data_IF_936205522019
#
_entry.id   IF_936205522019
#
_cell.length_a   1.000
_cell.length_b   1.000
_cell.length_c   1.000
_cell.angle_alpha   90.00
_cell.angle_beta   90.00
_cell.angle_gamma   90.00
#
_symmetry.space_group_name_H-M   'P 1'
#
loop_
_entity.id
_entity.type
_entity.pdbx_description
1 polymer ?
#
# COMPACT_ATOMS: atom_id res chain seq x y z
N UNK A 1 -16.81 3.75 59.92
CA UNK A 1 -16.44 3.50 58.78
C UNK A 1 -16.17 4.69 57.39
N UNK A 2 -15.19 5.25 57.55
CA UNK A 2 -14.97 6.18 56.22
C UNK A 2 -15.52 5.77 54.69
N UNK A 3 -16.52 6.36 54.40
CA UNK A 3 -16.77 6.08 53.23
C UNK A 3 -16.16 7.18 51.81
N UNK A 4 -14.58 6.91 52.03
CA UNK A 4 -13.52 7.44 50.93
C UNK A 4 -12.81 6.39 50.08
N UNK A 5 -13.20 6.49 49.19
CA UNK A 5 -12.49 5.22 48.17
C UNK A 5 -10.67 5.89 48.01
N UNK A 6 -10.19 4.40 48.06
CA UNK A 6 -8.53 4.79 47.68
C UNK A 6 -8.54 5.21 46.27
N UNK A 7 -7.49 5.45 46.05
CA UNK A 7 -7.18 6.17 44.51
C UNK A 7 -7.28 4.70 43.91
N UNK A 8 -6.00 3.77 44.29
CA UNK A 8 -6.33 2.80 43.56
C UNK A 8 -7.73 1.98 43.25
N UNK A 9 -8.76 2.10 44.03
CA UNK A 9 -10.02 1.66 44.32
C UNK A 9 -10.61 2.36 43.15
N UNK A 10 -10.61 3.49 43.21
CA UNK A 10 -11.73 3.88 42.07
C UNK A 10 -10.71 4.28 40.53
N UNK A 11 -9.34 4.04 40.05
CA UNK A 11 -8.78 3.67 39.30
C UNK A 11 -9.28 2.23 38.70
N UNK A 12 -9.32 1.95 39.49
CA UNK A 12 -9.68 0.13 38.76
C UNK A 12 -11.35 -0.20 38.85
N UNK A 13 -12.11 0.56 39.52
CA UNK A 13 -13.47 0.82 39.03
C UNK A 13 -13.40 1.69 37.56
N UNK A 14 -13.40 2.43 37.64
CA UNK A 14 -12.81 3.47 36.25
C UNK A 14 -12.25 2.54 34.86
N UNK A 15 -11.37 1.71 34.99
CA UNK A 15 -10.69 0.50 34.13
C UNK A 15 -11.97 -0.73 33.65
N UNK A 16 -12.62 -0.83 35.06
CA UNK A 16 -13.65 -1.77 34.68
C UNK A 16 -15.07 -1.07 33.64
N UNK A 17 -15.25 0.29 33.80
CA UNK A 17 -16.18 0.95 33.49
C UNK A 17 -15.65 1.05 31.91
N UNK A 18 -14.63 1.26 31.22
CA UNK A 18 -13.30 1.35 30.17
C UNK A 18 -14.02 -0.14 29.32
N UNK A 19 -13.59 -1.08 30.36
CA UNK A 19 -13.16 -2.45 29.96
C UNK A 19 -14.35 -2.89 29.25
N UNK A 20 -15.87 -2.73 29.67
CA UNK A 20 -16.77 -3.30 29.90
C UNK A 20 -17.43 -2.13 28.73
N UNK A 21 -17.07 -0.81 28.33
CA UNK A 21 -17.95 -0.10 27.50
C UNK A 21 -17.77 -0.42 26.25
N UNK A 22 -18.93 -1.07 25.32
CA UNK A 22 -18.46 -1.01 23.63
C UNK A 22 -17.69 -0.08 23.18
N UNK A 23 -18.34 0.76 23.00
CA UNK A 23 -17.70 1.95 22.69
C UNK A 23 -16.51 1.88 22.54
N UNK A 24 -16.00 2.00 23.74
CA UNK A 24 -14.50 1.81 23.41
C UNK A 24 -13.78 1.05 23.94
N UNK A 25 -14.40 -0.27 23.06
CA UNK A 25 -13.80 -1.32 22.25
C UNK A 25 -13.28 -1.37 21.04
N UNK A 26 -14.15 -0.27 20.45
CA UNK A 26 -13.78 -0.16 19.18
C UNK A 26 -14.14 1.03 18.81
N UNK A 27 -13.34 1.94 18.84
CA UNK A 27 -13.53 3.20 18.08
C UNK A 27 -12.76 3.35 17.06
N UNK A 28 -13.59 4.36 16.17
CA UNK A 28 -13.06 5.18 15.13
C UNK A 28 -12.44 6.45 15.15
N UNK A 29 -11.34 6.61 14.99
CA UNK A 29 -10.57 8.31 15.25
C UNK A 29 -9.53 8.80 14.04
N UNK A 30 -10.23 9.80 13.95
CA UNK A 30 -9.15 10.81 12.63
C UNK A 30 -8.08 11.94 13.70
N UNK A 31 -7.28 11.98 13.28
CA UNK A 31 -6.17 12.89 14.35
C UNK A 31 -5.09 12.82 13.62
N UNK A 32 -4.01 14.06 13.87
CA UNK A 32 -2.87 13.90 13.42
C UNK A 32 -2.02 13.60 14.33
N UNK A 33 -0.34 12.49 13.91
CA UNK A 33 0.65 12.11 14.22
C UNK A 33 1.23 13.11 15.21
N UNK A 34 1.70 12.98 16.09
CA UNK A 34 2.42 13.81 16.93
C UNK A 34 2.97 13.11 18.08
N UNK A 35 4.43 13.75 17.64
CA UNK A 35 5.83 13.35 18.98
C UNK A 35 5.92 11.98 18.39
N UNK A 36 6.27 11.53 17.23
CA UNK A 36 6.09 10.62 16.70
C UNK A 36 8.32 10.25 16.51
N UNK A 37 8.45 9.20 17.18
CA UNK A 37 9.90 8.37 16.69
C UNK A 37 9.93 7.00 16.22
N UNK A 38 10.22 7.36 15.26
CA UNK A 38 10.50 5.69 14.52
C UNK A 38 11.20 4.58 15.87
N UNK A 39 10.17 3.47 15.98
CA UNK A 39 10.63 2.61 16.89
C UNK A 39 11.36 1.32 16.21
N UNK A 40 11.86 0.03 16.61
CA UNK A 40 11.82 -1.01 15.76
C UNK A 40 11.02 -1.89 16.15
N UNK A 41 10.51 -1.56 17.01
CA UNK A 41 8.95 -2.73 17.18
C UNK A 41 7.93 -1.99 17.25
N UNK A 42 7.71 -1.94 18.61
CA UNK A 42 6.15 -1.41 19.38
C UNK A 42 6.43 0.39 18.94
N UNK A 43 4.98 1.06 17.88
CA UNK A 43 5.09 2.41 17.66
C UNK A 43 4.07 3.02 18.91
N UNK A 44 5.21 4.38 19.28
CA UNK A 44 4.38 4.62 20.04
C UNK A 44 3.83 6.24 19.78
N UNK A 45 3.39 7.15 19.87
CA UNK A 45 3.14 8.49 19.37
C UNK A 45 1.44 9.17 19.99
N UNK A 46 1.76 10.60 19.71
CA UNK A 46 0.02 11.08 20.32
C UNK A 46 -0.41 11.46 18.77
N UNK A 47 -2.24 10.87 18.58
CA UNK A 47 -2.94 11.39 18.06
C UNK A 47 -3.57 13.04 18.65
N UNK A 48 -3.61 13.92 17.56
CA UNK A 48 -3.91 15.08 18.16
C UNK A 48 -5.54 15.87 16.74
N UNK A 49 -6.35 16.57 17.50
CA UNK A 49 -6.78 17.23 16.73
C UNK A 49 -6.95 19.05 17.20
N UNK A 50 -7.34 20.00 17.15
CA UNK A 50 -7.09 21.36 17.67
C UNK A 50 -7.19 21.54 19.11
N UNK A 51 -8.34 20.54 19.23
CA UNK A 51 -8.72 20.39 21.27
C UNK A 51 -8.41 19.46 21.82
N UNK A 52 -7.77 18.27 21.09
CA UNK A 52 -7.43 16.92 21.79
C UNK A 52 -6.22 16.39 21.72
N UNK A 53 -5.80 15.74 22.58
CA UNK A 53 -4.47 14.97 22.59
C UNK A 53 -4.70 13.19 23.35
N UNK A 54 -4.53 12.33 22.51
CA UNK A 54 -4.77 10.90 23.29
C UNK A 54 -3.39 10.50 22.70
N UNK A 55 -2.35 9.73 23.44
CA UNK A 55 -1.60 8.78 23.40
C UNK A 55 -2.10 7.73 22.55
N UNK A 56 -0.94 7.51 22.13
CA UNK A 56 -1.38 6.05 20.74
C UNK A 56 -0.68 5.40 20.46
N UNK A 57 -0.75 3.88 20.39
CA UNK A 57 -0.11 2.85 20.79
C UNK A 57 -0.29 1.95 19.37
N UNK A 58 0.74 1.63 18.64
CA UNK A 58 0.54 0.32 17.63
C UNK A 58 1.77 -0.29 17.84
N UNK A 59 0.72 -1.84 17.62
CA UNK A 59 1.97 -3.26 18.25
C UNK A 59 2.87 -3.69 16.70
N UNK A 60 3.85 -4.35 17.20
CA UNK A 60 4.79 -4.20 16.01
C UNK A 60 4.23 -5.05 14.71
N UNK A 61 3.19 -6.15 15.33
CA UNK A 61 2.50 -7.12 14.22
C UNK A 61 1.89 -6.28 13.35
N UNK A 62 1.24 -5.48 14.22
CA UNK A 62 0.02 -4.50 12.98
C UNK A 62 0.44 -3.36 12.64
N UNK A 63 1.85 -2.62 13.12
CA UNK A 63 2.65 -1.52 12.38
C UNK A 63 3.27 -2.50 11.09
N UNK A 64 3.76 -3.72 10.65
CA UNK A 64 4.08 -4.22 9.71
C UNK A 64 2.75 -4.48 8.93
N UNK A 65 1.56 -4.67 8.87
CA UNK A 65 0.59 -4.53 8.30
C UNK A 65 -0.06 -3.34 7.68
N UNK A 66 0.68 -2.11 8.14
CA UNK A 66 0.10 -0.93 7.63
C UNK A 66 0.89 -1.10 6.15
N UNK A 67 0.28 -0.55 5.20
CA UNK A 67 0.39 -0.33 3.79
C UNK A 67 1.62 1.42 3.43
N UNK A 68 1.66 1.95 4.40
CA UNK A 68 2.61 3.17 4.88
C UNK A 68 3.37 3.07 6.21
N UNK A 69 4.40 4.30 6.03
CA UNK A 69 4.65 4.69 7.36
C UNK A 69 4.46 6.04 7.99
N UNK A 70 4.72 5.68 9.04
CA UNK A 70 3.88 6.74 10.20
C UNK A 70 5.05 7.74 10.21
N UNK A 71 4.48 9.24 9.80
CA UNK A 71 5.65 10.28 9.44
C UNK A 71 5.04 11.82 10.61
N UNK A 72 5.83 12.06 11.72
CA UNK A 72 5.19 13.41 12.01
C UNK A 72 4.66 14.46 11.15
N UNK A 73 3.23 15.24 11.64
CA UNK A 73 2.18 15.58 11.26
C UNK A 73 1.53 14.65 10.29
N UNK A 74 1.45 13.68 10.21
CA UNK A 74 0.52 12.69 8.89
C UNK A 74 -0.70 12.95 9.75
N UNK A 75 -1.60 13.37 8.52
CA UNK A 75 -3.07 12.86 8.98
C UNK A 75 -3.79 11.54 9.00
N UNK A 76 -4.23 10.63 9.66
CA UNK A 76 -4.43 9.47 9.57
C UNK A 76 -5.77 9.15 10.37
N UNK A 77 -6.76 8.04 9.98
CA UNK A 77 -8.00 7.26 10.15
C UNK A 77 -7.39 6.31 10.60
N UNK A 78 -7.63 6.33 12.30
CA UNK A 78 -7.48 4.70 12.90
C UNK A 78 -8.64 4.37 13.27
N UNK A 79 -8.67 2.69 13.58
CA UNK A 79 -9.88 2.13 14.69
C UNK A 79 -8.71 0.99 15.77
N UNK A 80 -9.49 1.56 17.00
CA UNK A 80 -8.45 1.01 17.87
C UNK A 80 -9.62 0.86 18.78
N UNK A 81 -8.88 0.06 20.40
CA UNK A 81 -9.74 0.66 21.14
C UNK A 81 -9.32 1.24 22.69
N UNK A 82 -9.65 1.57 23.50
CA UNK A 82 -9.23 2.39 24.60
C UNK A 82 -8.93 1.98 25.85
N UNK A 83 -7.60 1.96 26.24
CA UNK A 83 -7.26 1.21 27.08
C UNK A 83 -6.99 2.48 28.21
N UNK A 84 -6.88 2.14 29.37
CA UNK A 84 -6.60 2.90 30.76
C UNK A 84 -5.59 1.87 31.71
N UNK A 85 -4.39 2.98 31.67
CA UNK A 85 -3.22 2.45 32.45
C UNK A 85 -3.01 2.98 33.87
N UNK A 86 -3.57 1.74 34.91
CA UNK A 86 -4.03 2.08 36.06
C UNK A 86 -2.73 2.72 36.75
N UNK A 87 -1.03 2.68 36.69
CA UNK A 87 -0.76 3.34 37.34
C UNK A 87 -0.97 4.67 37.44
N UNK A 88 -0.89 4.99 36.27
CA UNK A 88 -0.94 6.86 36.07
C UNK A 88 -2.46 7.21 35.84
N UNK A 89 -3.58 6.57 35.70
CA UNK A 89 -4.47 6.58 35.43
C UNK A 89 -5.08 7.52 34.12
N UNK A 90 -4.22 7.69 32.85
CA UNK A 90 -3.95 7.84 31.62
C UNK A 90 -4.80 6.90 30.99
N UNK A 91 -5.23 7.38 29.70
CA UNK A 91 -6.01 6.70 28.77
C UNK A 91 -4.95 6.68 27.78
N UNK A 92 -5.48 6.25 26.44
CA UNK A 92 -4.79 5.45 25.23
C UNK A 92 -5.58 4.55 24.49
N UNK A 93 -5.44 5.09 23.17
CA UNK A 93 -5.60 4.29 21.97
C UNK A 93 -4.85 3.26 21.79
N UNK A 94 -5.33 1.74 21.79
CA UNK A 94 -4.39 1.05 20.58
C UNK A 94 -5.02 0.78 19.41
N UNK A 95 -4.09 1.12 18.53
CA UNK A 95 -4.61 1.16 17.44
C UNK A 95 -4.35 -0.48 16.58
N UNK A 96 -5.72 -1.28 16.24
CA UNK A 96 -5.56 -2.39 15.20
C UNK A 96 -5.51 -2.02 13.88
N UNK A 97 -6.01 -0.63 13.34
CA UNK A 97 -5.91 -0.42 11.75
C UNK A 97 -5.61 1.20 11.46
N UNK A 98 -5.02 1.26 10.47
CA UNK A 98 -4.55 2.56 10.14
C UNK A 98 -4.72 2.64 8.72
N UNK A 99 -5.10 4.26 8.43
CA UNK A 99 -4.88 4.49 7.02
C UNK A 99 -4.82 6.24 6.52
N UNK A 100 -4.01 6.37 6.11
CA UNK A 100 -3.78 8.14 5.72
C UNK A 100 -5.44 8.50 5.64
N UNK A 101 -5.46 9.25 5.87
CA UNK A 101 -6.58 10.58 5.87
C UNK A 101 -6.29 11.01 4.61
N UNK A 102 -7.47 11.03 4.19
CA UNK A 102 -8.17 11.91 2.53
C UNK A 102 -7.61 11.57 1.21
N UNK A 103 -7.90 12.02 0.09
CA UNK A 103 -7.45 12.38 -1.37
C UNK A 103 -6.14 12.25 -1.30
N UNK A 104 -5.42 12.64 -0.70
CA UNK A 104 -3.69 12.20 -0.56
C UNK A 104 -3.12 10.93 0.32
N UNK A 105 -4.20 10.08 0.62
CA UNK A 105 -3.30 8.69 1.08
C UNK A 105 -2.18 7.77 -0.21
N UNK A 106 -3.10 7.96 -1.55
CA UNK A 106 -2.35 6.73 -2.10
C UNK A 106 -1.08 7.86 -2.47
N UNK A 107 -1.05 8.95 -2.44
CA UNK A 107 -0.45 9.62 -3.57
C UNK A 107 1.01 9.72 -2.04
N UNK A 108 0.83 10.10 -1.13
CA UNK A 108 1.67 9.77 0.28
C UNK A 108 2.53 7.98 0.04
N UNK A 109 1.78 6.86 -0.16
CA UNK A 109 2.18 5.66 -0.33
C UNK A 109 2.82 5.42 -1.34
N UNK A 110 2.77 6.24 -2.41
CA UNK A 110 2.85 6.32 -3.85
C UNK A 110 4.68 6.79 -3.68
N UNK A 111 4.83 7.68 -2.95
CA UNK A 111 5.87 8.31 -2.66
C UNK A 111 6.93 8.26 -2.33
N UNK A 112 6.39 7.37 -0.80
CA UNK A 112 7.18 6.53 0.01
C UNK A 112 7.62 5.13 -0.70
N UNK A 113 6.89 4.88 -1.48
CA UNK A 113 7.49 3.52 -2.14
C UNK A 113 8.65 3.62 -3.35
N UNK A 114 8.04 4.82 -3.73
CA UNK A 114 8.80 5.46 -4.94
C UNK A 114 10.79 5.78 -4.23
N UNK A 115 10.60 6.72 -3.26
CA UNK A 115 11.66 6.83 -2.70
C UNK A 115 12.59 5.54 -1.82
N UNK A 116 11.87 4.51 -1.24
CA UNK A 116 12.30 3.18 -1.22
C UNK A 116 12.92 2.59 -1.73
N UNK A 117 12.46 2.32 -2.95
CA UNK A 117 12.58 1.71 -4.32
C UNK A 117 14.17 2.49 -5.01
N UNK A 118 14.12 4.16 -5.17
CA UNK A 118 14.90 4.47 -5.54
C UNK A 118 16.07 4.57 -4.49
N UNK A 119 15.86 4.50 -3.37
CA UNK A 119 17.42 4.33 -2.33
C UNK A 119 17.59 2.99 -2.64
N UNK A 120 16.91 2.03 -3.11
CA UNK A 120 17.12 0.66 -3.03
C UNK A 120 17.98 0.62 -4.58
N UNK A 121 17.74 1.24 -5.50
CA UNK A 121 18.57 1.83 -6.73
C UNK A 121 18.26 0.86 -8.23
N UNK A 122 16.40 0.74 -7.69
CA UNK A 122 15.95 0.16 -9.01
C UNK A 122 15.41 0.62 -10.21
N UNK A 123 16.02 1.99 -9.88
CA UNK A 123 15.50 2.80 -11.02
C UNK A 123 16.57 3.49 -11.97
N UNK A 124 18.26 2.74 -11.79
CA UNK A 124 19.17 2.81 -12.40
C UNK A 124 19.01 2.82 -13.83
N UNK A 125 19.55 3.72 -14.85
CA UNK A 125 19.40 3.68 -15.80
C UNK A 125 20.36 2.46 -16.14
N UNK A 126 21.53 2.02 -15.96
CA UNK A 126 22.44 0.87 -15.94
C UNK A 126 21.12 -0.81 -16.27
N UNK A 127 20.05 -0.69 -15.26
CA UNK A 127 19.19 -2.01 -15.47
C UNK A 127 18.44 -1.85 -16.80
N UNK A 128 18.06 -0.98 -16.95
CA UNK A 128 17.16 -0.66 -18.41
C UNK A 128 17.91 -1.59 -19.28
N UNK A 129 17.09 -2.34 -20.10
CA UNK A 129 17.63 -3.16 -21.24
C UNK A 129 16.62 -2.44 -22.51
N UNK A 130 17.71 -2.72 -23.52
CA UNK A 130 17.67 -2.11 -24.56
C UNK A 130 16.24 -2.99 -25.42
N UNK A 131 15.71 -1.95 -25.96
CA UNK A 131 14.55 -2.08 -26.35
C UNK A 131 15.24 -2.98 -28.24
N UNK A 132 14.35 -4.41 -28.70
CA UNK A 132 14.83 -4.68 -29.80
C UNK A 132 14.40 -3.67 -30.66
N UNK A 133 14.96 -3.57 -32.20
CA UNK A 133 14.55 -2.55 -33.48
C UNK A 133 13.72 -3.16 -33.70
N UNK A 134 13.68 -4.74 -34.33
CA UNK A 134 12.64 -5.27 -35.25
C UNK A 134 12.05 -6.85 -34.23
N UNK A 135 11.20 -6.34 -33.60
CA UNK A 135 10.54 -7.47 -32.42
C UNK A 135 9.80 -8.38 -33.64
N UNK A 136 10.02 -9.99 -33.20
CA UNK A 136 9.03 -11.06 -33.85
C UNK A 136 8.03 -11.23 -33.07
N UNK A 137 8.53 -11.34 -31.83
CA UNK A 137 7.32 -11.58 -31.42
C UNK A 137 6.85 -10.62 -29.54
N UNK A 138 5.97 -9.88 -29.47
CA UNK A 138 5.89 -9.18 -28.53
C UNK A 138 4.90 -10.17 -27.22
N UNK A 139 4.82 -10.17 -26.05
CA UNK A 139 3.95 -10.42 -24.88
C UNK A 139 3.43 -9.63 -24.50
N UNK A 140 1.61 -9.34 -24.27
CA UNK A 140 1.18 -8.24 -23.95
C UNK A 140 0.08 -8.53 -23.03
N UNK A 141 0.37 -8.21 -21.22
CA UNK A 141 -0.16 -8.10 -20.63
C UNK A 141 -0.89 -7.02 -20.20
N UNK A 142 -2.10 -7.19 -20.08
CA UNK A 142 -3.86 -6.59 -20.41
C UNK A 142 -4.94 -7.48 -19.91
N UNK A 143 -6.06 -6.83 -20.08
CA UNK A 143 -7.22 -7.31 -20.06
C UNK A 143 -7.33 -7.72 -21.75
N UNK A 144 -8.24 -8.65 -21.67
CA UNK A 144 -8.77 -9.56 -22.78
C UNK A 144 -9.33 -8.95 -23.77
N UNK A 145 -10.51 -7.78 -22.86
CA UNK A 145 -11.42 -6.93 -23.74
C UNK A 145 -11.49 -5.88 -23.70
N UNK A 146 -10.18 -5.06 -23.54
CA UNK A 146 -10.23 -3.79 -23.33
C UNK A 146 -9.53 -2.72 -24.42
N UNK A 147 -9.43 -1.66 -24.62
CA UNK A 147 -9.62 -1.00 -25.96
C UNK A 147 -8.24 -0.77 -25.73
N UNK A 148 -6.84 -1.26 -24.94
CA UNK A 148 -5.60 -1.33 -24.73
C UNK A 148 -5.29 -2.34 -25.94
N UNK A 149 -5.55 -3.50 -26.21
CA UNK A 149 -5.03 -4.93 -26.39
C UNK A 149 -5.89 -4.31 -28.19
N UNK A 150 -6.90 -3.81 -28.47
CA UNK A 150 -7.31 -3.61 -29.76
C UNK A 150 -6.34 -2.41 -30.25
N UNK A 151 -6.24 -1.39 -29.65
CA UNK A 151 -5.24 -0.53 -29.94
C UNK A 151 -3.48 -0.46 -29.98
N UNK A 152 -3.07 -1.66 -29.53
CA UNK A 152 -1.97 -2.32 -29.82
C UNK A 152 -1.71 -3.43 -30.63
N UNK A 153 -2.99 -4.06 -30.89
CA UNK A 153 -3.24 -4.85 -32.68
C UNK A 153 -2.92 -3.60 -33.92
N UNK A 154 -4.28 -2.81 -33.35
CA UNK A 154 -4.08 -1.84 -34.81
C UNK A 154 -2.89 -1.42 -35.17
N UNK A 155 -2.61 -0.35 -33.86
CA UNK A 155 -1.11 0.00 -34.28
C UNK A 155 -0.10 -1.08 -34.85
N UNK A 156 0.50 -1.96 -34.03
CA UNK A 156 1.20 -3.13 -34.83
C UNK A 156 1.43 -3.66 -35.85
N UNK A 157 -0.16 -3.75 -36.10
CA UNK A 157 -1.12 -4.77 -37.83
C UNK A 157 -0.17 -3.71 -38.73
N UNK A 158 -0.44 -2.19 -38.51
CA UNK A 158 -0.88 -1.47 -38.86
C UNK A 158 0.98 -0.89 -39.43
N UNK A 159 1.61 -1.08 -38.55
CA UNK A 159 3.24 -0.14 -38.74
C UNK A 159 4.26 -1.46 -38.87
N UNK A 160 3.87 -2.23 -38.40
CA UNK A 160 4.69 -3.47 -38.69
C UNK A 160 3.38 -4.93 -38.64
N UNK A 161 3.40 -5.61 -40.08
CA UNK A 161 2.27 -6.10 -39.92
C UNK A 161 3.10 -7.89 -39.96
N UNK A 162 4.45 -7.89 -39.61
CA UNK A 162 4.73 -9.68 -39.73
C UNK A 162 4.65 -9.79 -37.65
N UNK A 163 4.51 -9.08 -36.52
CA UNK A 163 4.71 -9.61 -35.74
C UNK A 163 3.63 -9.94 -34.84
N UNK A 164 4.00 -11.73 -34.51
CA UNK A 164 3.12 -12.10 -33.37
C UNK A 164 2.84 -11.22 -31.97
N UNK A 165 1.51 -11.26 -31.84
CA UNK A 165 0.97 -10.72 -30.20
C UNK A 165 0.50 -12.02 -29.64
N UNK A 166 1.36 -12.02 -28.60
CA UNK A 166 0.84 -13.12 -27.53
C UNK A 166 0.27 -12.33 -26.31
N UNK A 167 -0.72 -12.53 -26.05
CA UNK A 167 -2.20 -11.97 -24.87
C UNK A 167 -1.75 -12.79 -23.38
N UNK A 168 -1.57 -12.16 -22.73
CA UNK A 168 -1.40 -13.05 -20.95
C UNK A 168 -2.68 -11.90 -20.76
N UNK A 169 -3.76 -12.60 -20.59
CA UNK A 169 -5.21 -12.16 -20.38
C UNK A 169 -4.95 -11.81 -18.68
N UNK A 170 -5.09 -10.50 -18.27
CA UNK A 170 -4.95 -10.06 -17.09
C UNK A 170 -5.70 -9.22 -16.59
N UNK A 171 -5.98 -9.37 -15.06
CA UNK A 171 -7.04 -8.51 -14.55
C UNK A 171 -6.03 -6.97 -14.22
N UNK A 172 -6.75 -5.92 -14.74
CA UNK A 172 -5.71 -4.87 -14.32
C UNK A 172 -6.27 -3.60 -13.83
N UNK A 173 -7.37 -4.22 -12.95
CA UNK A 173 -7.82 -3.36 -11.96
C UNK A 173 -8.73 -3.89 -10.69
N UNK A 174 -8.79 -3.39 -9.50
CA UNK A 174 -9.51 -3.61 -8.38
C UNK A 174 -8.13 -5.03 -7.73
N UNK A 175 -9.40 -5.48 -6.62
CA UNK A 175 -8.26 -6.71 -5.70
C UNK A 175 -7.96 -8.05 -6.58
N UNK A 176 -6.51 -8.12 -6.36
CA UNK A 176 -5.81 -9.37 -7.26
C UNK A 176 -5.17 -8.83 -8.14
N UNK A 177 -5.09 -7.63 -8.91
CA UNK A 177 -5.27 -7.59 -9.96
C UNK A 177 -3.48 -7.45 -10.29
N UNK A 178 -2.96 -7.00 -9.26
CA UNK A 178 -1.24 -6.80 -8.63
C UNK A 178 -0.69 -7.88 -9.31
N UNK A 179 -1.12 -8.96 -8.56
CA UNK A 179 -0.56 -10.77 -8.28
C UNK A 179 -1.16 -11.37 -9.52
N UNK A 180 -2.29 -10.93 -10.50
CA UNK A 180 -2.38 -11.40 -11.58
C UNK A 180 -1.23 -11.05 -12.88
N UNK A 181 -0.93 -9.36 -12.49
CA UNK A 181 0.49 -8.80 -13.42
C UNK A 181 1.19 -9.25 -12.98
N UNK A 182 1.94 -9.65 -11.73
CA UNK A 182 2.95 -10.50 -11.57
C UNK A 182 3.28 -11.75 -11.90
N UNK A 183 2.26 -12.35 -11.82
CA UNK A 183 2.34 -14.06 -12.10
C UNK A 183 2.66 -13.91 -13.75
N UNK A 184 1.69 -13.21 -14.21
CA UNK A 184 1.92 -12.98 -16.15
C UNK A 184 3.13 -12.30 -16.50
N UNK A 185 3.68 -11.57 -15.50
CA UNK A 185 5.42 -11.23 -15.86
C UNK A 185 6.46 -12.39 -15.87
N UNK A 186 6.29 -12.92 -14.27
CA UNK A 186 6.66 -14.79 -14.29
C UNK A 186 6.83 -15.51 -15.83
N UNK A 187 5.23 -16.01 -15.90
CA UNK A 187 5.17 -16.97 -16.83
C UNK A 187 5.43 -16.43 -18.17
N UNK A 188 5.58 -15.24 -18.59
CA UNK A 188 6.05 -14.53 -19.74
C UNK A 188 7.55 -14.74 -19.87
N UNK A 189 8.29 -14.83 -18.60
CA UNK A 189 9.90 -14.76 -18.44
C UNK A 189 10.15 -16.62 -18.67
N UNK A 190 9.05 -17.56 -18.41
CA UNK A 190 9.51 -18.67 -18.68
C UNK A 190 9.54 -19.04 -20.54
N UNK A 191 9.29 -18.14 -21.34
CA UNK A 191 9.32 -18.56 -22.59
C UNK A 191 10.73 -17.36 -23.36
N UNK A 192 11.36 -18.34 -23.99
CA UNK A 192 12.56 -17.91 -24.55
C UNK A 192 12.39 -17.43 -25.83
N UNK A 193 10.96 -16.98 -26.31
CA UNK A 193 10.70 -16.69 -27.86
C UNK A 193 9.98 -15.22 -27.94
N UNK A 194 9.54 -14.56 -26.49
CA UNK A 194 9.27 -13.53 -26.50
C UNK A 194 10.62 -12.26 -26.51
N UNK A 195 10.45 -11.36 -27.27
CA UNK A 195 11.77 -9.61 -27.66
C UNK A 195 11.15 -8.83 -26.43
N UNK A 196 10.42 -8.53 -26.69
CA UNK A 196 9.23 -7.77 -25.69
C UNK A 196 8.50 -7.49 -25.31
N UNK A 197 8.15 -7.31 -23.66
CA UNK A 197 6.54 -7.42 -23.34
C UNK A 197 6.18 -6.36 -23.13
N UNK A 198 4.16 -5.85 -22.99
CA UNK A 198 4.55 -4.65 -23.01
C UNK A 198 3.05 -4.81 -21.91
N UNK A 199 3.39 -4.08 -20.90
CA UNK A 199 2.04 -4.29 -19.63
C UNK A 199 1.49 -3.10 -19.48
N UNK A 200 0.09 -2.93 -19.65
CA UNK A 200 -0.55 -1.56 -19.32
C UNK A 200 -2.17 -1.77 -19.25
N UNK A 201 -2.98 -0.92 -18.78
CA UNK A 201 -4.19 -0.58 -19.02
C UNK A 201 -4.69 0.74 -19.25
N UNK A 202 -5.64 0.80 -19.69
CA UNK A 202 -6.55 2.37 -20.25
C UNK A 202 -6.62 3.50 -19.30
N UNK A 203 -6.72 4.19 -19.52
CA UNK A 203 -6.63 5.58 -18.32
C UNK A 203 -7.60 5.16 -17.37
N UNK A 204 -7.58 5.86 -15.96
CA UNK A 204 -8.19 5.56 -14.84
C UNK A 204 -8.00 6.93 -13.84
N UNK A 205 -8.51 6.61 -12.76
CA UNK A 205 -8.11 7.05 -11.41
C UNK A 205 -7.12 6.80 -10.64
N UNK A 206 -6.23 7.21 -9.93
CA UNK A 206 -4.88 6.90 -9.60
C UNK A 206 -5.79 5.94 -8.61
N UNK A 207 -6.44 5.63 -8.25
CA UNK A 207 -7.17 4.15 -7.25
C UNK A 207 -6.97 2.92 -8.13
N UNK A 208 -8.01 3.37 -9.53
CA UNK A 208 -7.65 2.25 -10.71
C UNK A 208 -6.53 1.70 -10.92
N UNK A 209 -5.38 2.53 -11.18
CA UNK A 209 -4.06 2.21 -11.42
C UNK A 209 -3.26 2.10 -10.78
N UNK A 210 -3.61 1.57 -9.26
CA UNK A 210 -3.46 1.44 -7.65
C UNK A 210 -2.11 0.26 -7.89
N UNK A 211 -2.66 -0.96 -8.63
CA UNK A 211 -2.39 -2.22 -9.05
C UNK A 211 -0.87 -2.09 -9.49
N UNK A 212 -0.92 -1.55 -10.22
CA UNK A 212 0.92 -0.99 -10.86
C UNK A 212 1.65 -0.57 -9.94
N UNK A 213 1.45 0.26 -9.04
CA UNK A 213 2.17 1.00 -8.08
C UNK A 213 2.41 0.28 -6.92
N UNK A 214 2.13 -1.10 -6.44
CA UNK A 214 2.20 -2.25 -5.67
C UNK A 214 3.57 -2.94 -5.84
N UNK A 215 4.87 -2.53 -4.69
CA UNK A 215 6.37 -3.34 -5.19
C UNK A 215 6.10 -4.68 -5.63
N UNK A 216 4.79 -5.19 -5.20
CA UNK A 216 5.22 -6.71 -5.78
C UNK A 216 5.46 -6.77 -7.50
N UNK A 217 4.74 -5.81 -8.07
CA UNK A 217 4.76 -5.77 -9.88
C UNK A 217 5.98 -4.44 -10.06
N UNK A 218 6.33 -3.67 -9.58
CA UNK A 218 7.70 -2.87 -9.81
C UNK A 218 9.02 -3.85 -9.27
N UNK A 219 8.92 -5.00 -8.56
CA UNK A 219 9.98 -5.77 -8.38
C UNK A 219 9.72 -6.95 -9.31
N UNK A 220 8.57 -7.49 -9.96
CA UNK A 220 8.82 -8.47 -11.12
C UNK A 220 8.60 -7.42 -12.36
N UNK A 221 8.65 -6.38 -12.67
CA UNK A 221 9.47 -6.17 -13.60
C UNK A 221 11.02 -5.50 -13.83
N UNK A 222 11.43 -4.95 -12.48
CA UNK A 222 12.77 -4.87 -12.79
C UNK A 222 13.44 -6.60 -12.86
N UNK A 223 13.15 -7.22 -11.87
CA UNK A 223 13.79 -8.73 -12.38
C UNK A 223 13.47 -9.85 -13.78
N UNK A 224 12.80 -8.77 -14.69
CA UNK A 224 12.30 -9.56 -15.79
C UNK A 224 13.08 -9.42 -16.66
N UNK A 225 13.84 -10.58 -17.10
CA UNK A 225 15.10 -10.48 -18.30
C UNK A 225 14.46 -10.43 -19.49
N UNK A 226 13.05 -10.42 -20.01
CA UNK A 226 12.69 -9.59 -21.34
C UNK A 226 12.38 -8.16 -20.83
N UNK A 227 12.65 -7.18 -22.01
CA UNK A 227 12.41 -6.04 -21.47
C UNK A 227 10.94 -5.44 -21.58
N UNK A 228 10.61 -4.41 -20.42
CA UNK A 228 9.40 -4.12 -20.94
C UNK A 228 8.86 -3.14 -20.64
N UNK A 229 8.08 -2.94 -21.48
CA UNK A 229 7.57 -1.32 -21.86
C UNK A 229 5.65 -1.28 -21.10
N UNK A 230 5.92 -0.44 -20.02
CA UNK A 230 4.83 -0.03 -19.44
C UNK A 230 4.10 1.45 -19.81
N UNK A 231 2.72 0.89 -20.27
CA UNK A 231 2.02 1.95 -20.84
C UNK A 231 1.01 2.10 -19.51
#
# INVERSE_FOLDING_TARGET
MSNYLSVSSLTKYLKLKFDKDPYLERVYLTGQVSNFRKRPNHQYFSLKDEKAVIQATVWAGVYRSFGFELEEGMKINVIGRIQLYEPSGSYSIVIEKAEPDGVGALAIQFEQLKKKLTEEGLFQDRWKQALPQFPRKIGVITSQSGAVIRDIITTVSRRFPGVEIVLYPTKVQGEGASSEVVANIQRANQRDDLDVLIIGRGGGSIEDLWAFNEEAVVRAIFESRIPIISS
#
